data_IF_220630570237
#
_entry.id   IF_220630570237
#
_cell.length_a   1.000
_cell.length_b   1.000
_cell.length_c   1.000
_cell.angle_alpha   90.00
_cell.angle_beta   90.00
_cell.angle_gamma   90.00
#
_symmetry.space_group_name_H-M   'P 1'
#
loop_
_entity.id
_entity.type
_entity.pdbx_description
1 polymer ?
#
# COMPACT_ATOMS: atom_id res chain seq x y z
N UNK A 1 -22.41 -6.69 1.09
CA UNK A 1 -21.12 -7.05 1.60
C UNK A 1 -20.52 -5.80 1.45
N UNK A 2 -19.93 -5.92 2.62
CA UNK A 2 -19.11 -4.53 2.91
C UNK A 2 -17.90 -4.68 2.01
N UNK A 3 -17.40 -3.56 1.57
CA UNK A 3 -15.99 -3.03 0.65
C UNK A 3 -15.05 -3.75 1.42
N UNK A 4 -13.85 -4.35 0.29
CA UNK A 4 -12.84 -4.63 0.98
C UNK A 4 -11.63 -3.59 1.09
N UNK A 5 -11.20 -3.54 1.94
CA UNK A 5 -10.33 -2.86 2.47
C UNK A 5 -8.98 -2.72 1.38
N UNK A 6 -8.36 -1.73 1.66
CA UNK A 6 -7.13 -1.21 0.39
C UNK A 6 -6.16 -0.74 1.04
N UNK A 7 -4.63 -1.29 1.32
CA UNK A 7 -3.68 -1.17 1.35
C UNK A 7 -2.73 -0.47 -0.13
N UNK A 8 -2.85 1.07 -0.65
CA UNK A 8 -2.22 1.16 -1.86
C UNK A 8 -0.36 2.12 -1.31
N UNK A 9 0.48 1.26 -1.42
CA UNK A 9 2.20 1.68 -1.00
C UNK A 9 2.53 2.45 -2.64
N UNK A 10 3.27 3.03 -1.92
CA UNK A 10 4.02 3.85 -3.66
C UNK A 10 5.33 4.75 -3.04
N UNK A 11 6.23 4.72 -4.12
CA UNK A 11 7.51 5.40 -3.74
C UNK A 11 7.34 6.33 -4.41
N UNK A 12 8.33 7.71 -3.92
CA UNK A 12 8.15 8.98 -4.34
C UNK A 12 8.94 9.18 -5.35
N UNK A 13 9.87 8.06 -5.56
CA UNK A 13 11.49 8.13 -6.68
C UNK A 13 10.60 7.48 -7.44
N UNK A 14 9.63 6.74 -7.67
CA UNK A 14 9.05 5.85 -8.84
C UNK A 14 9.10 6.45 -10.18
N UNK A 15 9.80 6.03 -10.89
CA UNK A 15 10.17 6.19 -12.51
C UNK A 15 9.32 5.35 -13.17
N UNK A 16 8.65 4.65 -13.11
CA UNK A 16 7.56 3.56 -13.62
C UNK A 16 6.41 3.73 -13.06
N UNK A 17 5.99 4.41 -12.37
CA UNK A 17 4.61 4.57 -12.06
C UNK A 17 4.84 6.47 -11.88
N UNK A 18 4.98 6.96 -12.25
CA UNK A 18 5.10 8.40 -11.93
C UNK A 18 3.75 8.70 -10.53
N UNK A 19 4.10 9.81 -10.02
CA UNK A 19 2.88 9.91 -8.81
C UNK A 19 1.53 10.57 -9.45
N UNK A 20 1.80 11.10 -10.37
CA UNK A 20 -0.03 11.80 -10.40
C UNK A 20 -0.45 10.10 -11.08
N UNK A 21 -0.41 8.89 -11.61
CA UNK A 21 -0.82 8.20 -12.04
C UNK A 21 -0.99 7.56 -10.74
N UNK A 22 -0.68 7.24 -9.61
CA UNK A 22 -0.33 6.67 -8.40
C UNK A 22 -1.75 7.46 -7.53
N UNK A 23 -1.70 8.93 -7.83
CA UNK A 23 -2.72 9.97 -7.31
C UNK A 23 -4.32 9.53 -8.16
N UNK A 24 -4.13 9.81 -9.28
CA UNK A 24 -5.31 9.37 -9.69
C UNK A 24 -5.70 7.36 -9.51
N UNK A 25 -5.27 6.70 -9.31
CA UNK A 25 -5.41 5.36 -8.70
C UNK A 25 -5.97 5.70 -7.15
N UNK A 26 -5.15 6.11 -6.43
CA UNK A 26 -5.84 6.33 -5.01
C UNK A 26 -6.83 7.46 -4.91
N UNK A 27 -7.64 8.31 -5.79
CA UNK A 27 -8.60 9.26 -6.01
C UNK A 27 -9.91 8.09 -6.54
N UNK A 28 -9.34 6.93 -7.17
CA UNK A 28 -10.29 5.91 -7.74
C UNK A 28 -10.83 5.03 -6.53
N UNK A 29 -10.05 4.63 -5.86
CA UNK A 29 -10.19 3.25 -5.01
C UNK A 29 -11.19 3.41 -4.14
N UNK A 30 -12.65 2.80 -3.97
CA UNK A 30 -13.52 3.23 -2.56
C UNK A 30 -12.89 2.76 -1.38
N UNK A 31 -13.78 3.89 -0.42
CA UNK A 31 -13.42 3.40 1.06
C UNK A 31 -13.80 1.92 1.81
N UNK A 32 -13.10 0.98 2.63
CA UNK A 32 -11.86 2.25 3.19
C UNK A 32 -10.37 2.02 2.41
N UNK A 33 -9.99 2.75 2.38
CA UNK A 33 -8.61 2.89 1.63
C UNK A 33 -7.80 3.60 2.90
N UNK A 34 -5.98 3.18 2.37
CA UNK A 34 -5.16 3.01 3.30
C UNK A 34 -4.19 3.56 2.24
N UNK A 35 -3.51 4.97 2.44
CA UNK A 35 -2.46 5.17 1.31
C UNK A 35 -1.31 5.77 1.92
N UNK A 36 -0.08 4.92 1.83
CA UNK A 36 0.99 5.56 2.24
C UNK A 36 2.41 5.59 0.21
N UNK A 37 3.25 6.27 0.96
CA UNK A 37 4.33 6.86 0.19
C UNK A 37 5.33 6.51 1.24
N UNK A 38 6.57 6.20 0.20
CA UNK A 38 7.81 6.08 1.01
C UNK A 38 8.94 6.70 0.31
N UNK A 39 9.92 7.12 0.45
CA UNK A 39 11.31 7.73 0.10
C UNK A 39 11.81 6.52 -0.27
N UNK A 40 11.08 5.90 -1.86
CA UNK A 40 11.86 5.02 -2.47
C UNK A 40 10.99 4.89 -3.97
N UNK A 41 12.30 4.30 -5.07
CA UNK A 41 11.66 4.15 -6.25
C UNK A 41 10.97 2.59 -6.17
N UNK A 42 10.70 2.43 -7.66
CA UNK A 42 9.25 0.76 -7.87
C UNK A 42 9.50 0.32 -7.37
N UNK A 43 10.90 -0.45 -6.49
CA UNK A 43 10.56 -1.79 -5.87
C UNK A 43 10.26 -1.35 -4.30
N UNK A 44 9.88 -0.34 -3.62
CA UNK A 44 10.07 0.42 -2.44
C UNK A 44 11.12 -0.28 -1.63
N UNK A 45 10.51 0.43 -0.15
CA UNK A 45 11.86 -0.27 0.73
C UNK A 45 11.60 -1.37 1.62
N UNK A 46 12.74 -1.32 2.97
CA UNK A 46 12.12 -2.16 4.32
C UNK A 46 10.66 -1.58 4.88
N UNK A 47 10.75 -0.41 5.00
CA UNK A 47 9.64 -0.31 5.44
C UNK A 47 8.25 -0.43 4.93
N UNK A 48 8.04 -0.13 3.85
CA UNK A 48 6.99 -0.53 2.99
C UNK A 48 6.73 -2.04 3.10
N UNK A 49 7.48 -2.33 3.26
CA UNK A 49 7.48 -4.10 3.52
C UNK A 49 6.76 -4.86 5.04
N UNK A 50 7.32 -3.85 5.55
CA UNK A 50 6.97 -4.08 7.60
C UNK A 50 5.49 -3.22 7.28
N UNK A 51 5.28 -2.38 6.91
CA UNK A 51 3.79 -1.80 6.62
C UNK A 51 2.55 -2.89 5.81
N UNK A 52 3.40 -3.60 5.16
CA UNK A 52 2.38 -4.36 4.25
C UNK A 52 2.31 -5.84 5.34
N UNK A 53 2.86 -6.43 6.15
CA UNK A 53 3.22 -7.28 7.00
C UNK A 53 2.15 -6.96 7.92
N UNK A 54 2.00 -5.96 8.75
CA UNK A 54 1.64 -5.19 9.65
C UNK A 54 0.13 -5.04 9.65
N UNK A 55 -0.13 -4.18 8.40
CA UNK A 55 -1.71 -4.01 7.32
C UNK A 55 -2.26 -5.55 7.79
N UNK A 56 -1.82 -6.42 6.54
CA UNK A 56 -2.03 -7.76 6.29
C UNK A 56 -2.29 -8.84 7.62
N UNK A 57 -1.48 -8.56 8.91
CA UNK A 57 -2.21 -9.12 9.94
C UNK A 57 -3.38 -8.82 10.59
N UNK A 58 -3.28 -7.38 11.04
CA UNK A 58 -4.44 -6.29 10.78
C UNK A 58 -6.06 -6.76 10.49
N UNK A 59 -5.66 -7.23 8.96
CA UNK A 59 -7.36 -7.58 8.58
C UNK A 59 -7.26 -8.73 8.18
N UNK A 60 -6.71 -9.57 8.51
CA UNK A 60 -6.93 -11.24 7.72
C UNK A 60 -6.33 -11.92 8.67
N UNK A 61 -5.61 -11.62 9.73
CA UNK A 61 -4.82 -12.53 10.50
C UNK A 61 -3.61 -13.49 10.22
N UNK A 62 -2.75 -12.67 9.74
CA UNK A 62 -1.48 -13.79 9.72
C UNK A 62 -0.97 -14.16 10.64
N UNK A 63 -0.83 -15.32 10.98
CA UNK A 63 -0.20 -15.69 11.96
C UNK A 63 1.16 -16.28 11.50
N UNK A 64 2.39 -15.13 12.27
CA UNK A 64 3.78 -15.62 11.63
C UNK A 64 4.59 -16.51 12.16
N UNK A 65 4.09 -17.91 12.81
CA UNK A 65 4.37 -18.94 13.16
C UNK A 65 4.47 -20.17 12.02
N UNK A 66 3.60 -20.02 11.20
CA UNK A 66 4.02 -21.19 10.22
C UNK A 66 4.66 -20.71 8.96
#
# INVERSE_FOLDING_TARGET
MEPTALLLQNGRFDTLVPMHDAEDLQAAAPEPRTIRWYDAGHGLNQQAMFDRLNWLHQQIGIDTRQ
#
